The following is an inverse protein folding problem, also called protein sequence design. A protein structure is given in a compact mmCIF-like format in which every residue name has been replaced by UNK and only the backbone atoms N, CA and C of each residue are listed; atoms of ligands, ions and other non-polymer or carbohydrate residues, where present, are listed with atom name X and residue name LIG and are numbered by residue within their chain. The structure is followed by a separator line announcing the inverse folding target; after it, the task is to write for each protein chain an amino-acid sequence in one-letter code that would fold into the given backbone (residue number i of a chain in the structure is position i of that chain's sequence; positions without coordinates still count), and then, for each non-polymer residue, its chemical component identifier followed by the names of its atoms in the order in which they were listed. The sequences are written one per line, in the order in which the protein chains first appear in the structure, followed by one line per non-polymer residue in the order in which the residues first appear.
data_IF_647015348980
#
_entry.id   IF_647015348980
#
_cell.length_a   1.000
_cell.length_b   1.000
_cell.length_c   1.000
_cell.angle_alpha   90.00
_cell.angle_beta   90.00
_cell.angle_gamma   90.00
#
_symmetry.space_group_name_H-M   'P 1'
#
loop_
_entity.id
_entity.type
_entity.pdbx_description
1 polymer ?
#
# COMPACT_ATOMS: atom_id res chain seq x y z
N UNK A 1 36.43 20.34 -7.17
CA UNK A 1 35.52 20.84 -6.09
C UNK A 1 33.97 19.85 -6.60
N UNK A 2 34.23 19.38 -6.00
CA UNK A 2 32.81 18.30 -5.62
C UNK A 2 31.81 18.22 -5.35
N UNK A 3 30.95 19.38 -5.46
CA UNK A 3 29.31 19.57 -5.69
C UNK A 3 28.83 18.30 -4.79
N UNK A 4 28.69 17.90 -3.59
CA UNK A 4 27.88 16.84 -3.61
C UNK A 4 26.78 17.27 -3.46
N UNK A 5 25.63 16.84 -3.83
CA UNK A 5 24.09 17.73 -3.93
C UNK A 5 23.56 17.15 -2.53
N UNK A 6 22.55 18.30 -1.79
CA UNK A 6 22.37 18.12 -1.03
C UNK A 6 21.20 16.56 -0.46
N UNK A 7 20.84 16.22 0.57
CA UNK A 7 20.57 14.96 1.08
C UNK A 7 19.15 15.16 0.43
N UNK A 8 17.78 16.04 0.16
CA UNK A 8 16.86 16.07 -0.25
C UNK A 8 17.07 16.14 -1.83
N UNK A 9 18.11 16.18 -2.41
CA UNK A 9 18.50 16.56 -3.97
C UNK A 9 18.84 15.00 -4.65
N UNK A 10 19.32 14.20 -4.02
CA UNK A 10 19.53 12.78 -4.10
C UNK A 10 18.50 11.72 -3.69
N UNK A 11 17.17 12.42 -2.98
CA UNK A 11 16.17 11.84 -2.90
C UNK A 11 15.22 11.98 -4.07
N UNK A 12 15.24 13.06 -4.27
CA UNK A 12 13.95 13.33 -5.65
C UNK A 12 14.78 12.97 -6.81
N UNK A 13 15.72 12.98 -6.79
CA UNK A 13 16.24 12.10 -7.89
C UNK A 13 15.96 10.73 -8.42
N UNK A 14 16.50 10.40 -7.27
CA UNK A 14 15.85 8.17 -7.03
C UNK A 14 14.25 7.90 -7.13
N UNK A 15 13.60 8.72 -6.49
CA UNK A 15 11.70 8.89 -6.57
C UNK A 15 11.66 9.40 -7.95
N UNK A 16 11.91 10.24 -9.09
CA UNK A 16 11.79 10.58 -10.24
C UNK A 16 12.43 9.32 -10.99
N UNK A 17 13.41 8.48 -10.60
CA UNK A 17 14.01 7.76 -12.11
C UNK A 17 13.25 6.42 -11.39
N UNK A 18 12.57 6.08 -10.67
CA UNK A 18 11.63 4.73 -10.11
C UNK A 18 10.87 5.34 -10.93
N UNK A 19 9.91 5.90 -10.53
CA UNK A 19 8.65 6.55 -11.05
C UNK A 19 9.03 6.40 -12.93
N UNK A 20 10.06 7.35 -13.45
CA UNK A 20 10.37 6.82 -14.35
C UNK A 20 10.66 5.59 -15.15
N UNK A 21 11.14 4.48 -14.57
CA UNK A 21 11.33 3.09 -14.85
C UNK A 21 9.60 2.95 -14.49
N UNK A 22 9.01 2.45 -13.38
CA UNK A 22 7.65 2.12 -13.62
C UNK A 22 6.91 2.54 -14.07
N UNK A 23 6.95 3.80 -14.95
CA UNK A 23 5.78 4.11 -15.89
C UNK A 23 5.77 3.75 -17.34
N UNK A 24 7.39 3.92 -17.62
CA UNK A 24 8.16 2.75 -18.48
C UNK A 24 7.52 1.40 -18.78
N UNK A 25 8.00 0.53 -17.98
CA UNK A 25 7.70 -0.50 -17.76
C UNK A 25 6.18 -0.99 -17.81
N UNK A 26 5.29 -0.03 -17.40
CA UNK A 26 3.88 0.21 -17.25
C UNK A 26 3.05 0.20 -19.22
N UNK A 27 3.88 1.04 -19.58
CA UNK A 27 3.52 1.26 -20.85
C UNK A 27 3.63 0.02 -21.57
N UNK A 28 5.05 -0.82 -21.71
CA UNK A 28 5.57 -1.74 -22.09
C UNK A 28 4.46 -3.32 -21.83
N UNK A 29 4.01 -3.18 -20.50
CA UNK A 29 2.86 -4.32 -20.33
C UNK A 29 1.49 -3.87 -20.79
N UNK A 30 1.40 -2.10 -21.30
CA UNK A 30 0.04 -1.89 -21.49
C UNK A 30 0.28 -2.40 -23.12
N UNK A 31 1.38 -2.22 -23.67
CA UNK A 31 1.36 -2.07 -25.36
C UNK A 31 1.41 -3.67 -25.75
N UNK A 32 2.42 -4.25 -25.03
CA UNK A 32 2.58 -5.77 -25.28
C UNK A 32 3.46 -5.93 -26.56
N UNK A 33 4.03 -4.56 -26.53
CA UNK A 33 5.02 -4.67 -28.07
C UNK A 33 6.56 -4.19 -27.90
N UNK A 34 7.40 -4.46 -28.65
CA UNK A 34 8.62 -3.90 -28.33
C UNK A 34 9.03 -3.63 -29.63
N UNK A 35 8.28 -2.90 -30.56
CA UNK A 35 8.45 -2.23 -32.07
C UNK A 35 8.87 -0.45 -31.27
N UNK A 36 9.95 -0.30 -32.26
CA UNK A 36 10.86 1.36 -31.77
C UNK A 36 10.09 1.76 -31.64
N UNK A 37 8.76 2.23 -32.30
CA UNK A 37 7.85 3.19 -32.20
C UNK A 37 7.31 3.40 -31.04
N UNK A 38 6.60 2.03 -30.04
CA UNK A 38 6.43 2.34 -28.67
C UNK A 38 7.33 2.32 -27.78
N UNK A 39 8.80 1.71 -27.54
CA UNK A 39 9.51 2.32 -27.24
C UNK A 39 9.66 3.56 -26.77
N UNK A 40 9.47 4.21 -28.07
CA UNK A 40 9.78 5.92 -28.43
C UNK A 40 8.45 6.98 -27.30
N UNK A 41 7.43 6.43 -27.82
CA UNK A 41 6.69 6.50 -27.26
C UNK A 41 6.44 6.72 -25.81
N UNK A 42 6.57 5.44 -24.82
CA UNK A 42 6.92 4.94 -23.81
C UNK A 42 8.00 6.04 -22.86
N UNK A 43 8.87 6.22 -23.33
CA UNK A 43 9.90 6.91 -23.18
C UNK A 43 9.76 8.52 -23.03
N UNK A 44 8.89 8.47 -23.80
CA UNK A 44 8.28 9.97 -23.97
C UNK A 44 7.19 10.52 -23.16
N UNK A 45 6.28 9.65 -23.01
CA UNK A 45 5.42 9.40 -22.03
C UNK A 45 5.82 9.53 -20.34
N UNK A 46 7.19 8.59 -20.09
CA UNK A 46 7.21 8.31 -19.25
C UNK A 46 8.18 9.62 -18.47
N UNK A 47 9.02 10.18 -19.20
CA UNK A 47 9.71 11.60 -19.11
C UNK A 47 8.12 12.79 -18.51
N UNK A 48 7.63 12.53 -19.66
CA UNK A 48 6.10 13.70 -19.64
C UNK A 48 5.75 13.62 -18.01
N UNK A 49 5.08 12.32 -17.36
CA UNK A 49 4.35 11.87 -16.47
C UNK A 49 6.13 12.38 -15.27
N UNK A 50 6.58 11.95 -15.22
CA UNK A 50 7.77 12.49 -14.92
C UNK A 50 8.08 13.82 -13.86
N UNK A 51 8.02 14.08 -15.35
CA UNK A 51 8.20 15.35 -14.78
C UNK A 51 7.08 16.62 -14.23
N UNK A 52 5.88 16.14 -15.17
CA UNK A 52 4.46 16.46 -14.35
C UNK A 52 4.46 16.11 -13.21
N UNK A 53 4.68 15.06 -12.34
CA UNK A 53 4.77 14.49 -11.19
C UNK A 53 5.76 14.98 -9.70
N UNK A 54 6.98 15.53 -10.42
CA UNK A 54 7.50 16.27 -10.15
C UNK A 54 7.24 16.87 -8.58
N UNK A 55 5.95 18.06 -8.22
CA UNK A 55 5.73 18.33 -6.85
C UNK A 55 5.46 17.33 -6.09
N UNK A 56 4.76 16.35 -6.89
CA UNK A 56 4.20 14.89 -5.86
C UNK A 56 4.95 13.65 -5.51
N UNK A 57 6.17 14.08 -5.87
CA UNK A 57 7.24 13.00 -5.69
C UNK A 57 7.49 12.59 -4.18
N UNK A 58 7.26 13.96 -3.05
CA UNK A 58 7.71 13.81 -1.57
C UNK A 58 6.54 12.72 -1.16
N UNK A 59 5.19 12.02 -1.61
CA UNK A 59 4.43 11.20 -1.53
C UNK A 59 5.49 9.74 -1.11
N UNK A 60 6.26 9.38 -2.25
CA UNK A 60 7.36 8.40 -2.39
C UNK A 60 7.85 8.16 -1.56
N UNK A 61 8.62 9.23 -1.13
CA UNK A 61 9.70 9.55 0.04
C UNK A 61 9.85 8.34 1.23
N UNK A 62 8.44 8.10 2.08
CA UNK A 62 8.50 7.32 2.33
C UNK A 62 9.02 5.85 2.13
N UNK A 63 9.02 5.44 1.03
CA UNK A 63 9.63 4.16 0.73
C UNK A 63 10.73 4.32 0.17
N UNK A 64 11.91 3.19 1.60
CA UNK A 64 12.99 2.51 0.70
C UNK A 64 13.52 2.36 -0.59
N UNK A 65 13.63 3.39 -1.66
CA UNK A 65 14.28 2.59 -2.61
C UNK A 65 15.17 1.98 -2.71
N UNK A 66 15.77 1.04 -1.63
CA UNK A 66 17.19 0.31 -1.74
C UNK A 66 16.93 -1.03 -2.40
N UNK A 67 17.63 -1.23 -3.46
CA UNK A 67 17.46 -3.17 -4.03
C UNK A 67 17.07 -3.94 -2.91
N UNK A 68 17.52 -4.17 -1.64
CA UNK A 68 17.64 -4.88 -0.79
C UNK A 68 16.30 -4.61 -0.35
N UNK A 69 15.52 -4.07 -0.21
CA UNK A 69 13.78 -3.80 0.14
C UNK A 69 13.22 -4.26 -0.85
N UNK A 70 13.50 -5.17 -2.03
CA UNK A 70 12.57 -5.69 -3.18
C UNK A 70 12.35 -7.32 -2.65
N UNK A 71 13.16 -7.98 -2.40
CA UNK A 71 12.94 -9.45 -1.65
C UNK A 71 11.62 -9.55 -0.05
N UNK A 72 11.72 -8.34 0.71
CA UNK A 72 10.76 -8.33 1.59
C UNK A 72 9.58 -8.02 1.24
N UNK A 73 9.46 -7.01 -0.10
CA UNK A 73 8.09 -6.19 -0.27
C UNK A 73 7.63 -8.34 -1.30
N UNK A 74 8.29 -8.42 -1.73
CA UNK A 74 8.41 -9.58 -2.54
C UNK A 74 7.18 -10.28 -1.48
N UNK A 75 8.10 -11.12 -0.61
CA UNK A 75 7.69 -11.79 0.82
C UNK A 75 6.57 -11.63 1.04
N UNK A 76 5.89 -10.20 1.67
CA UNK A 76 4.90 -9.44 1.71
C UNK A 76 3.75 -9.60 1.20
N UNK A 77 4.04 -9.18 -0.23
CA UNK A 77 2.92 -9.43 -1.35
C UNK A 77 2.69 -10.98 -1.36
N UNK A 78 3.52 -12.07 -1.08
CA UNK A 78 2.70 -13.54 -1.40
C UNK A 78 2.43 -13.77 -0.18
N UNK A 79 2.35 -13.57 1.00
CA UNK A 79 1.51 -13.93 2.33
C UNK A 79 0.53 -12.91 2.61
N UNK A 80 0.26 -11.96 1.91
CA UNK A 80 -0.81 -11.06 1.62
C UNK A 80 -1.56 -11.41 0.60
N UNK A 81 -1.05 -11.98 -0.34
CA UNK A 81 -2.44 -12.65 -1.42
C UNK A 81 -2.80 -14.04 -0.82
N UNK A 82 -1.95 -14.78 0.13
CA UNK A 82 -2.31 -15.77 0.44
C UNK A 82 -3.45 -15.72 1.60
N UNK A 83 -3.03 -14.49 2.22
CA UNK A 83 -4.41 -14.21 3.36
C UNK A 83 -5.58 -13.65 3.23
N UNK A 84 -5.54 -12.87 2.17
CA UNK A 84 -6.45 -12.35 0.89
C UNK A 84 -7.22 -13.77 0.42
N UNK A 85 -6.89 -14.51 0.01
CA UNK A 85 -7.46 -15.70 -0.53
C UNK A 85 -8.15 -16.02 0.59
N UNK A 86 -7.78 -16.48 1.82
CA UNK A 86 -8.58 -17.24 3.06
C UNK A 86 -9.64 -16.14 3.84
N UNK A 87 -9.35 -15.08 3.56
CA UNK A 87 -10.21 -14.11 4.15
C UNK A 87 -11.16 -13.59 3.25
N UNK A 88 -11.44 -14.28 2.03
CA UNK A 88 -12.07 -14.22 1.10
C UNK A 88 -13.54 -15.41 1.76
N UNK A 89 -12.60 -16.65 1.53
CA UNK A 89 -13.42 -17.96 1.61
C UNK A 89 -14.43 -17.93 3.09
N UNK A 90 -13.79 -17.61 4.24
CA UNK A 90 -14.34 -17.27 5.43
C UNK A 90 -15.49 -15.69 5.19
N UNK A 91 -15.57 -14.75 4.30
CA UNK A 91 -16.23 -14.16 4.52
C UNK A 91 -17.24 -14.68 3.21
N UNK A 92 -16.97 -15.51 2.38
CA UNK A 92 -18.30 -15.96 1.60
C UNK A 92 -19.38 -16.74 2.34
N UNK A 93 -18.33 -18.04 3.67
CA UNK A 93 -19.25 -18.64 4.56
C UNK A 93 -19.79 -17.87 5.26
N UNK A 94 -19.22 -16.64 5.73
CA UNK A 94 -20.13 -16.25 6.29
C UNK A 94 -21.53 -15.85 6.23
N UNK A 95 -21.67 -15.28 5.22
CA UNK A 95 -22.86 -14.81 3.86
C UNK A 95 -23.59 -15.53 3.82
N UNK A 96 -23.09 -17.21 3.62
CA UNK A 96 -23.55 -18.29 2.68
C UNK A 96 -24.67 -18.85 4.23
N UNK A 97 -23.91 -18.62 5.15
CA UNK A 97 -24.80 -18.98 6.44
C UNK A 97 -25.91 -18.55 6.28
N UNK A 98 -27.11 -19.60 6.44
CA UNK A 98 -28.53 -18.85 6.71
C UNK A 98 -28.71 -17.87 8.46
N UNK A 99 -27.88 -18.49 9.22
CA UNK A 99 -28.01 -17.76 10.19
C UNK A 99 -26.96 -16.32 10.55
N UNK A 100 -26.66 -16.09 9.32
CA UNK A 100 -26.22 -14.62 8.88
C UNK A 100 -25.40 -14.10 9.80
N UNK A 101 -24.59 -14.78 10.64
CA UNK A 101 -23.93 -14.07 12.29
C UNK A 101 -23.10 -12.87 12.27
N UNK A 102 -23.79 -11.71 11.81
CA UNK A 102 -22.86 -10.55 11.85
C UNK A 102 -23.44 -9.30 12.44
N UNK A 103 -22.33 -8.94 13.08
CA UNK A 103 -22.13 -7.39 13.97
C UNK A 103 -21.51 -6.58 13.57
N UNK A 104 -21.90 -5.46 12.86
CA UNK A 104 -21.41 -4.73 11.81
C UNK A 104 -21.37 -3.25 12.93
N UNK A 105 -20.11 -2.90 12.71
CA UNK A 105 -20.10 -1.71 13.50
C UNK A 105 -18.53 -1.28 12.89
N UNK A 106 -18.60 0.25 13.61
CA UNK A 106 -17.43 1.19 13.36
C UNK A 106 -16.33 0.91 14.26
N UNK A 107 -15.49 0.73 14.51
CA UNK A 107 -14.08 0.82 15.37
C UNK A 107 -13.06 1.69 14.72
N UNK A 108 -12.58 2.22 15.95
CA UNK A 108 -11.14 3.42 15.75
C UNK A 108 -10.12 2.82 15.91
N UNK A 109 -8.84 2.41 15.13
CA UNK A 109 -7.62 1.69 15.07
C UNK A 109 -6.93 2.31 15.38
N UNK A 110 -5.63 2.15 16.05
CA UNK A 110 -4.47 3.18 16.07
C UNK A 110 -3.10 2.43 15.20
N UNK A 111 -2.50 3.14 14.68
CA UNK A 111 -1.09 3.23 13.97
C UNK A 111 -0.08 3.56 14.47
N UNK A 112 1.00 2.43 14.31
CA UNK A 112 2.82 3.36 14.77
C UNK A 112 3.20 3.44 13.41
N UNK A 113 2.61 3.37 11.53
CA UNK A 113 3.00 4.53 11.10
C UNK A 113 3.62 5.51 11.12
N UNK A 114 4.41 6.02 11.13
CA UNK A 114 4.55 7.44 10.82
C UNK A 114 4.57 7.79 9.62
N UNK A 115 4.91 7.68 8.37
CA UNK A 115 4.42 7.57 7.07
C UNK A 115 3.11 7.73 6.39
N UNK A 116 2.74 8.84 5.70
CA UNK A 116 1.44 9.20 5.31
C UNK A 116 0.93 7.76 4.00
N UNK A 117 2.14 7.48 3.65
CA UNK A 117 2.26 6.31 2.22
C UNK A 117 1.87 5.19 3.59
N UNK A 118 2.50 5.01 3.98
CA UNK A 118 2.72 3.56 4.95
C UNK A 118 0.99 3.64 5.71
N UNK A 119 0.71 4.75 6.01
CA UNK A 119 -0.52 4.59 6.46
C UNK A 119 -1.69 4.19 5.79
N UNK A 120 -1.45 4.96 4.44
CA UNK A 120 -2.37 4.88 2.68
C UNK A 120 -1.87 3.10 2.60
N UNK A 121 -1.06 2.69 2.84
CA UNK A 121 -1.16 1.35 2.19
C UNK A 121 -1.32 0.45 3.23
N UNK A 122 -1.64 0.78 4.66
CA UNK A 122 -2.14 -0.03 5.64
C UNK A 122 -3.59 -0.22 5.50
N UNK A 123 -4.46 1.52 5.10
CA UNK A 123 -5.64 1.45 5.08
C UNK A 123 -6.32 1.03 3.93
N UNK A 124 -5.43 0.70 2.77
CA UNK A 124 -5.94 -0.10 1.62
C UNK A 124 -5.87 -1.62 1.98
N UNK A 125 -4.83 -2.23 2.91
CA UNK A 125 -4.50 -3.45 2.91
C UNK A 125 -5.79 -4.01 3.86
N UNK A 126 -5.93 -3.16 5.05
CA UNK A 126 -7.22 -3.24 5.73
C UNK A 126 -8.64 -3.31 4.62
N UNK A 127 -9.10 -2.70 3.90
CA UNK A 127 -10.04 -2.35 3.30
C UNK A 127 -10.31 -3.85 2.03
N UNK A 128 -8.50 -4.43 1.58
CA UNK A 128 -8.79 -5.14 0.72
C UNK A 128 -9.19 -6.80 1.32
N UNK A 129 -8.86 -6.60 3.06
CA UNK A 129 -9.17 -7.87 3.84
C UNK A 129 -10.80 -8.11 3.52
N UNK A 130 -11.44 -8.96 3.36
CA UNK A 130 -12.63 -9.52 3.42
C UNK A 130 -13.36 -8.84 5.12
N UNK A 131 -14.52 -8.39 5.44
CA UNK A 131 -14.61 -8.11 6.17
C UNK A 131 -14.83 -6.75 6.75
N UNK A 132 -13.47 -5.92 6.84
CA UNK A 132 -13.49 -4.54 7.07
C UNK A 132 -13.10 -3.25 6.12
N UNK A 133 -13.73 -2.58 5.74
CA UNK A 133 -13.53 -1.14 5.13
C UNK A 133 -12.98 -0.08 5.99
N UNK A 134 -11.95 0.55 5.66
CA UNK A 134 -11.46 1.93 6.17
C UNK A 134 -12.73 3.10 5.54
N UNK A 135 -12.81 3.67 6.82
CA UNK A 135 -13.57 4.72 6.43
C UNK A 135 -13.16 6.15 6.38
N UNK A 136 -12.25 6.47 7.36
CA UNK A 136 -11.40 7.37 7.37
C UNK A 136 -9.96 7.78 8.35
N UNK A 137 -9.17 8.31 7.96
CA UNK A 137 -8.23 8.66 8.34
C UNK A 137 -7.63 9.97 9.00
N UNK A 138 -7.46 9.62 10.25
CA UNK A 138 -7.35 11.17 11.29
C UNK A 138 -5.93 10.93 12.31
N UNK A 139 -4.87 11.62 11.63
CA UNK A 139 -4.02 11.31 12.54
C UNK A 139 -3.22 10.03 12.45
N UNK A 140 -3.33 9.67 13.33
CA UNK A 140 -2.17 7.89 13.69
C UNK A 140 -3.64 7.57 14.37
N UNK A 141 -4.64 7.63 13.76
CA UNK A 141 -6.00 6.73 13.74
C UNK A 141 -7.03 6.55 12.72
N UNK A 142 -7.48 5.27 12.22
CA UNK A 142 -8.04 4.66 11.11
C UNK A 142 -9.25 4.20 12.03
N UNK A 143 -10.47 5.06 11.46
CA UNK A 143 -11.45 4.46 11.74
C UNK A 143 -12.04 3.16 10.57
N UNK A 144 -12.21 2.27 10.62
CA UNK A 144 -12.45 0.77 10.23
C UNK A 144 -14.15 0.64 10.38
N UNK A 145 -14.76 0.36 9.51
CA UNK A 145 -16.04 -0.54 9.37
C UNK A 145 -15.69 -2.03 9.19
N UNK A 146 -16.52 -2.40 10.44
CA UNK A 146 -16.07 -4.06 10.60
C UNK A 146 -17.18 -5.06 10.46
N UNK A 147 -17.83 -5.63 9.56
CA UNK A 147 -18.42 -6.35 9.61
C UNK A 147 -19.18 -7.21 10.64
N UNK A 148 -17.95 -8.03 11.17
CA UNK A 148 -18.36 -8.52 12.61
C UNK A 148 -17.06 -8.48 13.75
N UNK A 149 -17.74 -7.88 14.69
CA UNK A 149 -16.99 -7.33 15.76
C UNK A 149 -17.30 -8.67 16.89
N UNK A 150 -16.16 -8.51 17.29
CA UNK A 150 -16.41 -10.21 18.33
C UNK A 150 -16.81 -9.43 19.77
N UNK A 151 -17.97 -10.43 20.45
CA UNK A 151 -18.07 -9.60 21.93
C UNK A 151 -17.22 -9.14 22.54
N UNK A 152 -17.41 -8.02 23.17
CA UNK A 152 -16.13 -7.39 24.61
C UNK A 152 -15.23 -7.07 23.51
N UNK A 153 -15.05 -6.91 22.33
CA UNK A 153 -13.97 -6.36 21.35
C UNK A 153 -14.23 -4.45 21.82
N UNK A 154 -12.82 -4.14 22.61
CA UNK A 154 -12.31 -2.98 22.72
C UNK A 154 -11.29 -2.62 21.74
N UNK A 155 -10.97 -0.96 21.65
CA UNK A 155 -10.27 -0.35 20.96
C UNK A 155 -9.12 -1.13 20.52
N UNK A 156 -8.14 -1.85 21.65
CA UNK A 156 -6.49 -2.56 21.65
C UNK A 156 -6.82 -4.08 21.25
N UNK A 157 -7.92 -4.32 20.95
CA UNK A 157 -8.13 -5.79 20.44
C UNK A 157 -8.28 -5.98 19.36
N UNK A 158 -9.76 -4.94 18.56
CA UNK A 158 -9.49 -4.21 17.45
C UNK A 158 -8.76 -3.92 16.81
N UNK A 159 -7.96 -3.38 17.18
CA UNK A 159 -6.37 -2.66 16.74
C UNK A 159 -5.53 -3.76 16.40
N UNK A 160 -5.11 -4.69 17.18
CA UNK A 160 -4.49 -6.01 17.17
C UNK A 160 -4.76 -6.87 16.18
N UNK A 161 -6.32 -7.10 16.25
CA UNK A 161 -6.69 -8.25 14.92
C UNK A 161 -6.98 -7.75 13.75
N UNK A 162 -6.90 -6.51 13.66
CA UNK A 162 -6.89 -5.44 12.49
C UNK A 162 -5.77 -5.15 11.76
N UNK A 163 -4.80 -4.53 12.37
CA UNK A 163 -3.67 -3.53 12.04
C UNK A 163 -2.51 -4.66 11.73
N UNK A 164 -2.30 -5.09 13.33
CA UNK A 164 -1.17 -6.09 13.48
C UNK A 164 -0.83 -6.73 12.57
N UNK A 165 -1.22 -7.45 11.78
CA UNK A 165 -1.35 -8.46 10.76
C UNK A 165 -0.42 -7.89 9.26
N UNK A 166 -0.90 -6.81 9.03
CA UNK A 166 -0.01 -5.93 7.85
C UNK A 166 1.03 -5.31 8.76
N UNK A 167 0.70 -4.37 9.54
CA UNK A 167 1.77 -3.22 10.30
C UNK A 167 3.35 -4.18 10.24
N UNK A 168 3.28 -4.93 11.05
CA UNK A 168 4.53 -5.97 11.15
C UNK A 168 5.22 -5.80 9.73
N UNK A 169 4.86 -6.01 8.87
CA UNK A 169 5.03 -6.54 7.03
C UNK A 169 5.56 -5.12 6.77
N UNK A 170 4.92 -3.95 6.88
CA UNK A 170 5.17 -2.77 6.06
C UNK A 170 6.12 -1.86 6.75
N UNK A 171 6.56 -2.24 8.10
CA UNK A 171 7.87 -1.66 8.51
C UNK A 171 9.32 -2.25 7.76
N UNK A 172 9.06 -2.98 6.99
CA UNK A 172 10.62 -3.81 5.98
C UNK A 172 10.63 -2.48 5.07
N UNK A 173 9.93 -1.96 4.59
CA UNK A 173 10.22 -1.36 3.06
C UNK A 173 9.80 0.53 2.84
N UNK A 174 8.70 0.63 3.80
CA UNK A 174 7.66 1.99 4.64
C UNK A 174 8.62 2.47 5.64
N UNK A 175 8.71 3.67 5.99
CA UNK A 175 9.21 4.30 7.19
C UNK A 175 7.86 4.49 8.08
#
# INVERSE_FOLDING_TARGET
MSSNPLPQQQAQFSHGLFLFVLVFLLWLMLTASLEIAELLAGLAVAAVVTLASRPHLPLFAGLRLTPGAIPPFLTYLGIFLLELIRANFDMARRVLSPSLPLRPGVVEVKTQLESSLGRLILANSITLTPGTLTVDLRGDSILVHWVDIPPGSDIESATRDITSKFERHLVGFVK
#
